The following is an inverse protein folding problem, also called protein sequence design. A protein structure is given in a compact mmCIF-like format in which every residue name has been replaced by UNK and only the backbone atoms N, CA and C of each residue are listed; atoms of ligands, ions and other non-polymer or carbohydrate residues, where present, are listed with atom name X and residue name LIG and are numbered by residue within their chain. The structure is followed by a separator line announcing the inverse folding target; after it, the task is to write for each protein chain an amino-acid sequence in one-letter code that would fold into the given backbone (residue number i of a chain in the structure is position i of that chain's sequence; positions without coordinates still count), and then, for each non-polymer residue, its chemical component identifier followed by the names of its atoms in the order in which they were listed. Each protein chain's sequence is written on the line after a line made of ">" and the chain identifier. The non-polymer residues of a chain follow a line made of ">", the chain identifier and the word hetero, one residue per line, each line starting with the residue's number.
data_IF_386170172775
#
_entry.id   IF_386170172775
#
_cell.length_a   1.000
_cell.length_b   1.000
_cell.length_c   1.000
_cell.angle_alpha   90.00
_cell.angle_beta   90.00
_cell.angle_gamma   90.00
#
_symmetry.space_group_name_H-M   'P 1'
#
loop_
_entity.id
_entity.type
_entity.pdbx_description
1 polymer ?
#
# COMPACT_ATOMS: atom_id res chain seq x y z
N UNK A 1 15.90 -10.00 -43.66
CA UNK A 1 15.43 -8.71 -43.23
C UNK A 1 14.28 -8.60 -41.66
N UNK A 2 12.78 -9.27 -42.50
CA UNK A 2 11.64 -9.13 -41.97
C UNK A 2 11.69 -8.75 -40.30
N UNK A 3 12.76 -9.94 -40.01
CA UNK A 3 12.33 -10.22 -38.61
C UNK A 3 13.60 -8.77 -38.11
N UNK A 4 14.52 -8.47 -38.36
CA UNK A 4 15.12 -7.61 -37.85
C UNK A 4 14.97 -6.21 -37.80
N UNK A 5 13.44 -5.54 -38.72
CA UNK A 5 12.95 -4.40 -39.05
C UNK A 5 12.01 -4.87 -37.77
N UNK A 6 11.24 -6.10 -37.20
CA UNK A 6 9.88 -6.64 -36.29
C UNK A 6 10.99 -5.88 -35.02
N UNK A 7 12.39 -6.44 -34.83
CA UNK A 7 13.33 -5.93 -33.93
C UNK A 7 13.32 -4.40 -33.33
N UNK A 8 13.76 -4.09 -34.50
CA UNK A 8 13.68 -2.00 -34.69
C UNK A 8 12.44 -2.17 -34.13
N UNK A 9 11.02 -1.77 -34.60
CA UNK A 9 9.78 -1.72 -34.58
C UNK A 9 9.29 -1.87 -32.99
N UNK A 10 9.61 -3.19 -32.34
CA UNK A 10 9.88 -3.57 -30.96
C UNK A 10 10.48 -2.30 -29.89
N UNK A 11 11.90 -2.64 -30.33
CA UNK A 11 12.46 -0.97 -29.45
C UNK A 11 11.79 -0.13 -29.63
N UNK A 12 11.33 0.37 -30.57
CA UNK A 12 11.00 1.72 -30.71
C UNK A 12 9.14 1.75 -29.94
N UNK A 13 8.67 0.78 -30.28
CA UNK A 13 7.35 0.36 -29.12
C UNK A 13 7.58 0.63 -27.25
N UNK A 14 8.65 0.00 -27.39
CA UNK A 14 9.36 0.29 -26.20
C UNK A 14 9.44 0.99 -25.37
N UNK A 15 10.50 1.87 -25.96
CA UNK A 15 10.66 3.03 -26.02
C UNK A 15 9.63 4.39 -25.58
N UNK A 16 8.61 4.30 -26.69
CA UNK A 16 7.36 5.10 -26.05
C UNK A 16 6.68 4.80 -24.75
N UNK A 17 6.94 3.27 -24.37
CA UNK A 17 5.94 3.00 -22.77
C UNK A 17 6.69 3.85 -21.97
N UNK A 18 8.64 3.84 -22.62
CA UNK A 18 9.43 4.63 -21.47
C UNK A 18 9.35 6.44 -21.02
N UNK A 19 8.59 6.82 -22.21
CA UNK A 19 7.98 7.77 -22.51
C UNK A 19 6.79 8.51 -22.12
N UNK A 20 5.81 7.69 -22.07
CA UNK A 20 4.53 7.66 -21.01
C UNK A 20 4.65 8.34 -20.05
N UNK A 21 5.55 8.04 -18.84
CA UNK A 21 5.37 9.17 -17.90
C UNK A 21 5.82 10.28 -17.98
N UNK A 22 5.79 11.23 -19.12
CA UNK A 22 6.26 12.39 -19.63
C UNK A 22 4.47 12.98 -20.27
N UNK A 23 4.17 11.98 -20.95
CA UNK A 23 2.84 12.32 -21.77
C UNK A 23 2.00 12.51 -20.83
N UNK A 24 1.75 11.66 -19.49
CA UNK A 24 0.70 11.63 -18.18
C UNK A 24 1.06 13.41 -17.78
N UNK A 25 1.67 13.80 -17.94
CA UNK A 25 2.08 15.00 -17.61
C UNK A 25 2.47 15.37 -16.11
N UNK A 26 3.15 16.68 -15.67
CA UNK A 26 4.01 16.61 -14.23
C UNK A 26 2.33 16.95 -13.53
N UNK A 27 1.85 17.10 -13.82
CA UNK A 27 0.47 17.58 -12.83
C UNK A 27 -0.51 16.50 -12.62
N UNK A 28 -0.63 15.34 -13.69
CA UNK A 28 -0.88 14.54 -13.40
C UNK A 28 -0.52 13.41 -12.28
N UNK A 29 1.29 13.33 -12.55
CA UNK A 29 1.86 12.85 -11.72
C UNK A 29 1.75 13.38 -10.63
N UNK A 30 1.80 14.60 -9.89
CA UNK A 30 1.88 14.73 -8.92
C UNK A 30 0.72 14.89 -8.21
N UNK A 31 -0.57 15.20 -8.48
CA UNK A 31 -1.85 14.55 -8.77
C UNK A 31 -1.86 12.82 -7.83
N UNK A 32 -1.25 12.18 -8.67
CA UNK A 32 -1.17 11.13 -8.52
C UNK A 32 0.02 10.71 -7.26
N UNK A 33 0.84 11.13 -6.96
CA UNK A 33 1.62 11.20 -5.89
C UNK A 33 0.68 11.86 -4.98
N UNK A 34 0.37 13.21 -4.98
CA UNK A 34 -0.21 13.69 -3.72
C UNK A 34 -1.45 12.49 -3.20
N UNK A 35 -2.40 12.43 -4.53
CA UNK A 35 -3.45 10.63 -3.91
C UNK A 35 -2.92 9.98 -3.19
N UNK A 36 -1.62 9.46 -3.39
CA UNK A 36 -1.06 8.05 -2.97
C UNK A 36 -0.53 8.31 -2.10
N UNK A 37 0.40 9.80 -1.78
CA UNK A 37 0.97 9.55 -0.12
C UNK A 37 -0.55 10.14 0.82
N UNK A 38 -1.38 10.45 0.46
CA UNK A 38 -2.95 10.64 1.32
C UNK A 38 -3.10 9.00 1.50
N UNK A 39 -2.75 8.12 0.98
CA UNK A 39 -3.47 6.97 1.16
C UNK A 39 -2.70 6.17 2.21
N UNK A 40 -1.60 6.54 1.47
CA UNK A 40 0.19 5.61 2.39
C UNK A 40 0.25 6.38 3.91
N UNK A 41 0.01 7.74 3.90
CA UNK A 41 -0.33 8.06 5.26
C UNK A 41 -1.58 7.80 6.28
N UNK A 42 -2.67 7.23 5.16
CA UNK A 42 -3.60 6.88 5.85
C UNK A 42 -3.14 5.42 6.57
N UNK A 43 -2.63 4.67 6.27
CA UNK A 43 -2.05 2.87 6.87
C UNK A 43 -1.91 3.35 8.04
N UNK A 44 -1.24 3.38 8.68
CA UNK A 44 -0.86 3.92 10.52
C UNK A 44 -2.44 3.74 11.23
N UNK A 45 -3.60 4.48 10.60
CA UNK A 45 -4.84 4.73 10.73
C UNK A 45 -5.49 3.63 10.61
N UNK A 46 -5.52 2.96 9.46
CA UNK A 46 -5.80 1.52 9.77
C UNK A 46 -5.50 0.91 10.31
N UNK A 47 -3.95 0.31 10.69
CA UNK A 47 -3.45 -0.32 11.15
C UNK A 47 -4.48 -0.43 12.36
N UNK A 48 -4.35 0.77 12.95
CA UNK A 48 -5.12 1.32 14.22
C UNK A 48 -6.82 0.46 14.33
N UNK A 49 -7.12 1.26 13.64
CA UNK A 49 -8.65 1.09 13.30
C UNK A 49 -8.98 -0.40 13.48
N UNK A 50 -8.25 -1.51 12.43
CA UNK A 50 -8.52 -2.80 12.54
C UNK A 50 -7.99 -3.37 13.75
N UNK A 51 -7.17 -3.31 14.74
CA UNK A 51 -7.39 -3.43 15.83
C UNK A 51 -8.11 -3.14 17.14
N UNK A 52 -9.07 -1.98 16.76
CA UNK A 52 -9.56 -1.69 17.62
C UNK A 52 -11.08 -2.18 17.24
N UNK A 53 -11.49 -2.34 16.31
CA UNK A 53 -12.50 -3.18 15.54
C UNK A 53 -12.60 -4.59 16.00
N UNK A 54 -11.06 -5.09 16.04
CA UNK A 54 -10.93 -7.13 16.34
C UNK A 54 -11.34 -6.92 17.57
N UNK A 55 -10.64 -6.17 18.46
CA UNK A 55 -11.16 -5.98 19.75
C UNK A 55 -12.61 -5.63 20.12
N UNK A 56 -13.19 -4.60 19.47
CA UNK A 56 -14.70 -4.87 19.91
C UNK A 56 -15.66 -5.45 19.69
N UNK A 57 -15.47 -6.03 18.23
CA UNK A 57 -16.45 -7.47 17.90
C UNK A 57 -16.11 -8.73 18.57
N UNK A 58 -14.38 -9.01 19.43
CA UNK A 58 -14.24 -9.98 19.98
C UNK A 58 -14.64 -10.19 21.52
N UNK A 59 -14.81 -8.69 21.87
CA UNK A 59 -15.66 -8.43 23.70
C UNK A 59 -17.57 -8.95 23.53
N UNK A 60 -17.75 -7.93 22.40
CA UNK A 60 -18.92 -8.09 22.09
C UNK A 60 -19.53 -9.55 21.60
N UNK A 61 -18.74 -10.14 20.91
CA UNK A 61 -19.34 -11.35 20.14
C UNK A 61 -19.12 -12.24 21.78
N UNK A 62 -18.04 -12.21 22.44
CA UNK A 62 -17.84 -12.70 23.94
C UNK A 62 -19.14 -12.49 24.80
N UNK A 63 -19.57 -11.18 25.26
CA UNK A 63 -20.41 -11.03 25.66
C UNK A 63 -21.91 -11.52 25.69
N UNK A 64 -22.07 -11.25 24.11
CA UNK A 64 -23.35 -11.77 23.43
C UNK A 64 -23.41 -13.50 23.39
N UNK A 65 -22.60 -14.57 23.46
CA UNK A 65 -21.95 -15.45 24.12
C UNK A 65 -22.75 -16.34 24.80
N UNK A 66 -21.54 -15.12 26.01
CA UNK A 66 -21.82 -15.36 27.49
C UNK A 66 -23.58 -15.63 28.28
N UNK A 67 -23.76 -14.29 27.51
CA UNK A 67 -25.55 -14.01 27.92
C UNK A 67 -26.33 -15.19 27.43
N UNK A 68 -26.55 -15.15 26.11
CA UNK A 68 -27.63 -16.01 25.76
C UNK A 68 -26.84 -17.47 26.23
N UNK A 69 -25.66 -18.37 26.43
CA UNK A 69 -25.83 -19.48 27.38
C UNK A 69 -26.42 -18.97 28.73
N UNK A 70 -25.99 -17.80 29.91
CA UNK A 70 -27.00 -17.73 30.71
C UNK A 70 -28.35 -17.74 30.65
N UNK A 71 -28.89 -16.84 29.70
CA UNK A 71 -30.53 -16.93 29.44
C UNK A 71 -30.80 -18.63 29.52
N UNK A 72 -30.31 -18.81 29.08
CA UNK A 72 -30.88 -20.40 28.61
C UNK A 72 -30.65 -21.49 29.94
N UNK A 73 -29.69 -21.71 30.43
CA UNK A 73 -29.39 -22.42 31.09
C UNK A 73 -28.87 -21.88 32.82
N UNK A 74 -29.08 -20.63 32.96
CA UNK A 74 -28.49 -19.92 34.65
C UNK A 74 -27.41 -20.12 34.55
N UNK A 75 -26.55 -19.02 35.34
CA UNK A 75 -25.20 -18.69 35.12
C UNK A 75 -24.64 -19.18 36.52
N UNK A 76 -24.36 -19.86 36.71
CA UNK A 76 -23.70 -20.22 37.96
C UNK A 76 -22.28 -18.94 38.83
N UNK A 77 -22.42 -19.13 39.67
CA UNK A 77 -22.25 -17.48 40.51
C UNK A 77 -20.29 -17.21 39.85
N UNK A 78 -19.78 -18.84 39.57
CA UNK A 78 -18.33 -19.05 39.31
C UNK A 78 -18.30 -18.61 37.78
N UNK A 79 -19.32 -18.79 37.05
CA UNK A 79 -19.15 -18.69 35.95
C UNK A 79 -19.35 -17.12 35.38
N UNK A 80 -20.04 -16.60 36.11
CA UNK A 80 -20.31 -15.14 36.37
C UNK A 80 -19.39 -14.42 36.84
N UNK A 81 -18.71 -14.83 38.20
CA UNK A 81 -17.51 -14.08 38.19
C UNK A 81 -16.30 -13.79 37.28
N UNK A 82 -15.80 -15.19 36.65
CA UNK A 82 -15.01 -15.66 35.92
C UNK A 82 -15.62 -14.71 34.41
N UNK A 83 -16.78 -14.43 33.96
CA UNK A 83 -16.94 -13.43 32.93
C UNK A 83 -16.36 -12.20 33.23
N UNK A 84 -17.05 -11.66 34.78
CA UNK A 84 -16.35 -10.35 34.81
C UNK A 84 -14.80 -9.61 34.95
N UNK A 85 -14.06 -10.78 35.48
CA UNK A 85 -12.38 -10.96 35.62
C UNK A 85 -12.02 -11.03 34.25
N UNK A 86 -12.66 -11.89 33.39
CA UNK A 86 -12.25 -11.92 31.50
C UNK A 86 -12.18 -10.49 31.52
N UNK A 87 -13.81 -9.87 30.99
CA UNK A 87 -14.07 -8.64 31.06
C UNK A 87 -12.95 -7.57 31.16
N UNK A 88 -12.82 -7.39 32.52
CA UNK A 88 -11.73 -6.55 33.63
C UNK A 88 -10.56 -6.47 33.03
N UNK A 89 -10.03 -7.82 32.76
CA UNK A 89 -8.45 -7.60 32.30
C UNK A 89 -8.43 -7.70 30.55
N UNK A 90 -9.85 -7.81 29.86
CA UNK A 90 -9.60 -7.27 28.27
C UNK A 90 -9.55 -5.78 28.38
N UNK A 91 -10.42 -5.14 29.38
CA UNK A 91 -10.52 -3.67 29.08
C UNK A 91 -9.10 -3.31 29.75
N UNK A 92 -8.76 -3.60 30.78
CA UNK A 92 -7.49 -2.85 31.01
C UNK A 92 -6.21 -3.31 29.43
N UNK A 93 -6.33 -4.45 29.02
CA UNK A 93 -5.16 -4.67 27.87
C UNK A 93 -5.78 -3.24 26.92
N UNK A 94 -6.84 -2.83 26.80
CA UNK A 94 -7.62 -1.93 25.88
C UNK A 94 -7.39 -0.69 26.36
N UNK A 95 -7.14 -0.64 27.48
CA UNK A 95 -6.61 1.06 28.59
C UNK A 95 -4.92 1.16 28.18
N UNK A 96 -4.52 -0.16 28.26
CA UNK A 96 -2.82 0.10 28.30
C UNK A 96 -2.97 0.74 26.75
N UNK A 97 -3.11 -0.47 25.47
CA UNK A 97 -3.15 -0.26 24.48
C UNK A 97 -3.87 1.48 23.76
N UNK A 98 -4.78 2.40 24.73
CA UNK A 98 -4.83 3.18 24.11
C UNK A 98 -4.01 4.35 24.63
N UNK A 99 -3.38 4.02 25.73
CA UNK A 99 -2.43 5.12 26.15
C UNK A 99 -1.18 4.89 25.46
N UNK A 100 -0.75 3.59 24.48
CA UNK A 100 0.37 3.19 23.68
C UNK A 100 -0.19 4.03 22.23
N UNK A 101 -1.61 3.86 21.95
CA UNK A 101 -1.75 3.84 20.66
C UNK A 101 -1.15 5.23 20.13
N UNK A 102 -1.52 6.22 20.48
CA UNK A 102 -0.45 7.58 20.09
C UNK A 102 1.20 7.46 19.67
N UNK A 103 1.66 6.49 20.54
CA UNK A 103 3.20 6.32 20.45
C UNK A 103 2.97 4.76 19.08
N UNK A 104 2.37 3.87 19.10
CA UNK A 104 1.99 2.86 17.89
C UNK A 104 2.16 3.70 16.86
N UNK A 105 1.41 4.54 16.83
CA UNK A 105 0.90 5.11 15.41
C UNK A 105 2.48 6.29 14.88
N UNK A 106 2.85 7.35 15.41
CA UNK A 106 4.12 8.02 15.24
C UNK A 106 5.18 6.87 15.08
N UNK A 107 4.96 5.70 15.54
CA UNK A 107 6.15 4.56 15.14
C UNK A 107 5.44 4.13 14.17
N UNK A 108 4.40 3.61 13.78
CA UNK A 108 4.47 3.55 12.66
C UNK A 108 4.40 4.65 11.26
N UNK A 109 4.04 6.04 11.50
CA UNK A 109 4.16 6.75 10.88
C UNK A 109 5.45 6.77 10.13
N UNK A 110 6.78 7.18 11.16
CA UNK A 110 8.17 6.71 11.02
C UNK A 110 8.80 5.81 10.48
N UNK A 111 8.15 4.68 10.59
CA UNK A 111 9.13 3.22 10.07
C UNK A 111 7.93 2.82 8.71
N UNK A 112 6.97 3.15 8.64
CA UNK A 112 5.94 2.63 8.11
C UNK A 112 5.99 3.75 6.73
N UNK A 113 4.87 4.59 6.82
CA UNK A 113 4.43 5.26 6.00
C UNK A 113 5.59 6.70 5.27
N UNK A 114 6.55 7.23 6.28
CA UNK A 114 7.61 7.72 5.40
C UNK A 114 8.85 7.12 4.92
N UNK A 115 9.12 6.12 5.19
CA UNK A 115 9.80 5.60 4.36
C UNK A 115 9.02 4.68 2.71
N UNK A 116 8.24 4.72 2.63
CA UNK A 116 7.11 4.34 1.52
C UNK A 116 6.99 5.24 0.73
N UNK A 117 6.53 6.30 1.40
CA UNK A 117 6.37 7.88 0.73
C UNK A 117 7.71 8.23 0.14
N UNK A 118 8.56 7.90 0.45
CA UNK A 118 9.73 8.78 0.15
C UNK A 118 10.58 7.64 -0.71
N UNK A 119 10.38 6.40 -1.18
CA UNK A 119 10.50 5.71 -2.01
C UNK A 119 9.50 5.31 -3.23
N UNK A 120 8.26 5.96 -2.59
CA UNK A 120 7.43 6.49 -3.87
C UNK A 120 7.62 7.54 -4.51
N UNK A 121 8.21 8.61 -4.25
CA UNK A 121 8.11 9.80 -4.37
C UNK A 121 9.76 9.86 -5.13
N UNK A 122 10.47 9.82 -4.67
CA UNK A 122 12.03 9.66 -4.90
C UNK A 122 12.41 9.09 -6.34
N UNK A 123 11.23 9.08 -7.19
CA UNK A 123 11.39 7.99 -8.61
C UNK A 123 11.54 9.10 -9.69
N UNK A 124 11.81 10.38 -8.78
CA UNK A 124 12.46 11.51 -10.08
C UNK A 124 13.37 11.15 -10.65
N UNK A 125 14.38 10.45 -10.24
CA UNK A 125 16.07 9.87 -10.84
C UNK A 125 15.30 8.04 -12.11
N UNK A 126 14.29 7.82 -11.73
CA UNK A 126 13.96 6.42 -12.17
C UNK A 126 12.82 7.09 -13.29
N UNK A 127 12.66 8.25 -13.18
CA UNK A 127 11.42 8.56 -14.29
C UNK A 127 12.96 9.24 -15.41
N UNK A 128 13.81 9.75 -15.16
CA UNK A 128 15.00 10.56 -15.69
C UNK A 128 15.71 9.19 -16.11
N UNK A 129 15.95 8.52 -15.81
CA UNK A 129 16.67 7.16 -16.23
C UNK A 129 15.57 6.55 -17.20
N UNK A 130 14.61 6.35 -16.83
CA UNK A 130 13.27 5.91 -17.99
C UNK A 130 13.19 6.32 -19.34
N UNK A 131 13.68 8.00 -19.16
CA UNK A 131 13.41 8.78 -20.46
C UNK A 131 14.69 8.38 -21.04
N UNK A 132 15.61 8.44 -20.63
CA UNK A 132 17.26 8.38 -21.24
C UNK A 132 17.32 6.98 -21.34
N UNK A 133 16.94 5.70 -21.30
CA UNK A 133 16.54 4.44 -21.96
C UNK A 133 16.08 4.68 -23.12
N UNK A 134 14.51 5.61 -23.10
CA UNK A 134 13.37 5.16 -24.16
C UNK A 134 14.37 5.84 -25.02
N UNK A 135 15.09 6.86 -25.03
CA UNK A 135 15.64 7.83 -26.11
C UNK A 135 16.82 6.98 -26.60
N UNK A 136 17.48 6.43 -25.92
CA UNK A 136 18.35 4.94 -26.28
C UNK A 136 18.61 3.86 -27.24
N UNK A 137 16.79 3.37 -26.59
CA UNK A 137 16.00 2.46 -27.30
C UNK A 137 15.86 2.58 -28.59
N UNK A 138 15.00 3.99 -28.68
CA UNK A 138 14.18 4.83 -29.79
C UNK A 138 15.33 4.77 -31.39
N UNK A 139 16.75 5.49 -30.76
CA UNK A 139 17.63 5.65 -31.23
C UNK A 139 18.05 4.30 -32.17
N UNK A 140 18.11 3.48 -31.34
CA UNK A 140 18.79 2.24 -31.86
C UNK A 140 18.23 1.33 -32.85
N UNK A 141 16.68 1.21 -32.24
CA UNK A 141 15.20 0.83 -33.28
C UNK A 141 15.26 1.60 -34.17
N UNK A 142 15.69 2.96 -34.45
CA UNK A 142 15.52 3.51 -35.63
C UNK A 142 16.80 3.43 -36.69
N UNK A 143 17.86 3.21 -36.12
CA UNK A 143 19.03 2.96 -36.44
C UNK A 143 18.77 1.73 -37.69
N UNK A 144 18.90 0.98 -36.33
CA UNK A 144 18.55 -0.67 -37.27
C UNK A 144 17.71 -0.88 -38.69
N UNK A 145 16.62 0.17 -38.09
CA UNK A 145 14.93 -0.28 -39.33
C UNK A 145 15.81 1.16 -40.64
N UNK A 146 16.45 1.85 -40.57
CA UNK A 146 16.95 2.98 -41.38
C UNK A 146 18.14 1.79 -42.30
N UNK A 147 19.24 1.37 -41.84
CA UNK A 147 19.98 0.81 -42.46
C UNK A 147 19.35 -0.37 -42.59
N UNK A 148 18.76 -1.29 -42.58
CA UNK A 148 17.91 -2.32 -43.62
C UNK A 148 17.56 -1.71 -44.72
N UNK A 149 16.53 -0.59 -44.70
CA UNK A 149 15.59 -0.13 -45.62
C UNK A 149 16.71 0.44 -46.86
N UNK A 150 18.57 0.90 -46.36
CA UNK A 150 19.50 1.49 -46.98
C UNK A 150 19.69 0.37 -47.76
N UNK A 151 20.04 -1.11 -47.03
CA UNK A 151 20.45 -2.32 -47.83
C UNK A 151 19.59 -3.13 -48.59
N UNK A 152 17.92 -2.67 -48.60
CA UNK A 152 17.04 -3.26 -49.08
C UNK A 152 16.79 -2.61 -50.66
#
# INVERSE_FOLDING_TARGET
>A
MKWINLFGLILQFVSFWFAAPELLGQSTMQRFEKGLKKLVSAIPLIIILIFVLSYALATAGYGIYKGLKGAEQGLEENELMNYFITMGVAFAFYFVFLIFAKRIRRFLEKRVANPLIDKLINQGEVRKQALIIGAILFSIGFLIQAIIIILT
#
